data_IF_512476805698
#
_entry.id   IF_512476805698
#
_cell.length_a   1.000
_cell.length_b   1.000
_cell.length_c   1.000
_cell.angle_alpha   90.00
_cell.angle_beta   90.00
_cell.angle_gamma   90.00
#
_symmetry.space_group_name_H-M   'P 1'
#
loop_
_entity.id
_entity.type
_entity.pdbx_description
1 polymer ?
#
# COMPACT_ATOMS: atom_id res chain seq x y z
N UNK A 1 28.26 -4.05 7.34
CA UNK A 1 27.61 -3.86 7.93
C UNK A 1 27.13 -3.69 7.75
N UNK A 2 27.14 -3.63 8.09
CA UNK A 2 26.51 -3.18 7.52
C UNK A 2 25.73 -3.27 7.68
N UNK A 3 25.35 -2.82 7.48
CA UNK A 3 24.43 -2.96 7.47
C UNK A 3 23.97 -3.05 7.43
N UNK A 4 24.75 -2.62 6.95
CA UNK A 4 23.52 -2.79 7.04
C UNK A 4 23.22 -2.75 7.04
N UNK A 5 23.41 -2.69 6.79
CA UNK A 5 22.77 -2.23 6.84
C UNK A 5 22.12 -2.44 7.35
N UNK A 6 21.69 -2.44 6.79
CA UNK A 6 20.59 -2.58 6.69
C UNK A 6 20.14 -2.63 6.81
N UNK A 7 19.59 -2.09 6.31
CA UNK A 7 19.06 -2.54 6.34
C UNK A 7 17.98 -2.32 6.11
N UNK A 8 18.09 -2.75 5.86
CA UNK A 8 16.98 -2.53 5.16
C UNK A 8 16.51 -2.89 5.22
N UNK A 9 16.00 -2.86 4.73
CA UNK A 9 15.04 -3.22 4.77
C UNK A 9 13.57 -2.81 4.98
N UNK A 10 12.92 -2.62 5.96
CA UNK A 10 11.52 -2.92 6.09
C UNK A 10 11.13 -1.72 4.95
N UNK A 11 11.96 -0.30 4.93
CA UNK A 11 11.45 0.46 3.93
C UNK A 11 11.01 0.10 2.48
N UNK A 12 12.39 -0.75 1.79
CA UNK A 12 12.72 -0.90 0.90
C UNK A 12 11.00 -1.63 0.41
N UNK A 13 10.98 -2.54 1.11
CA UNK A 13 9.46 -3.95 1.13
C UNK A 13 8.26 -2.86 1.36
N UNK A 14 8.28 -1.89 1.79
CA UNK A 14 7.03 -1.54 2.25
C UNK A 14 6.43 -0.23 0.49
N UNK A 15 7.84 0.39 -0.16
CA UNK A 15 7.50 1.27 -0.97
C UNK A 15 7.44 0.30 -2.12
N UNK A 16 7.12 1.30 -3.34
CA UNK A 16 6.50 1.27 -4.45
C UNK A 16 6.54 2.12 -5.55
N UNK A 17 7.08 2.25 -6.42
CA UNK A 17 7.31 3.17 -7.84
C UNK A 17 6.00 3.94 -7.26
N UNK A 18 4.53 3.47 -8.28
CA UNK A 18 3.34 4.39 -8.29
C UNK A 18 2.35 3.27 -7.28
N UNK A 19 1.27 3.79 -6.79
CA UNK A 19 0.33 3.09 -6.39
C UNK A 19 -0.74 2.78 -7.57
N UNK A 20 -1.15 1.57 -7.75
CA UNK A 20 -1.81 1.37 -9.15
C UNK A 20 -3.16 0.80 -8.53
N UNK A 21 -3.83 0.82 -9.45
CA UNK A 21 -4.85 -0.69 -9.43
C UNK A 21 -4.55 -1.96 -9.47
N UNK A 22 -5.09 -2.46 -8.75
CA UNK A 22 -4.90 -4.00 -8.96
C UNK A 22 -3.86 -4.46 -8.06
N UNK A 23 -2.99 -3.73 -7.33
CA UNK A 23 -2.56 -3.82 -6.66
C UNK A 23 -3.03 -4.49 -5.18
N UNK A 24 -2.03 -5.66 -4.25
CA UNK A 24 -2.71 -5.75 -3.51
C UNK A 24 -1.31 -5.77 -2.16
N UNK A 25 -2.12 -5.12 -0.98
CA UNK A 25 -1.53 -4.77 -0.24
C UNK A 25 -1.78 -5.13 1.48
N UNK A 26 -1.43 -6.26 2.46
CA UNK A 26 -1.59 -6.86 3.71
C UNK A 26 -1.38 -5.78 4.59
N UNK A 27 -2.55 -5.35 5.46
CA UNK A 27 -2.51 -4.86 6.54
C UNK A 27 -1.73 -5.19 7.67
N UNK A 28 -1.00 -4.06 7.95
CA UNK A 28 -0.12 -4.96 8.88
C UNK A 28 -0.65 -5.47 10.49
N UNK A 29 -1.74 -4.45 11.03
CA UNK A 29 -2.18 -4.95 11.59
C UNK A 29 -2.99 -5.95 12.04
N UNK A 30 -3.76 -6.71 11.04
CA UNK A 30 -4.55 -8.15 11.32
C UNK A 30 -3.55 -9.13 10.02
N UNK A 31 -3.32 -8.44 9.16
CA UNK A 31 -2.77 -9.43 8.03
C UNK A 31 -3.51 -9.53 7.13
N UNK A 32 -4.64 -9.07 7.11
CA UNK A 32 -5.43 -9.41 6.05
C UNK A 32 -5.37 -8.32 4.68
N UNK A 33 -5.56 -8.94 3.29
CA UNK A 33 -5.08 -8.55 1.79
C UNK A 33 -5.76 -7.82 1.06
N UNK A 34 -5.82 -6.37 1.08
CA UNK A 34 -6.64 -5.36 0.09
C UNK A 34 -6.29 -4.87 -0.92
N UNK A 35 -7.28 -5.05 -1.92
CA UNK A 35 -7.37 -4.63 -3.13
C UNK A 35 -7.26 -3.45 -3.31
N UNK A 36 -6.52 -2.61 -4.15
CA UNK A 36 -6.48 -0.89 -4.93
C UNK A 36 -7.44 -1.06 -5.58
N UNK A 37 -8.48 -0.28 -5.35
CA UNK A 37 -9.93 -0.49 -6.77
C UNK A 37 -10.00 1.18 -7.50
N UNK A 38 -8.95 2.20 -6.50
CA UNK A 38 -9.07 3.52 -7.01
C UNK A 38 -7.93 4.21 -6.71
N UNK A 39 -7.61 5.12 -7.32
CA UNK A 39 -6.13 5.96 -6.90
C UNK A 39 -6.98 7.60 -7.69
N UNK A 40 -6.84 8.50 -6.36
CA UNK A 40 -7.14 9.96 -7.01
C UNK A 40 -6.37 11.04 -6.17
N UNK A 41 -6.29 12.25 -6.65
CA UNK A 41 -5.72 13.14 -6.00
C UNK A 41 -6.90 14.31 -5.54
N UNK A 42 -6.53 14.46 -3.99
CA UNK A 42 -7.37 15.56 -3.62
C UNK A 42 -6.46 17.03 -3.26
N UNK A 43 -6.43 17.84 -3.54
CA UNK A 43 -6.10 18.90 -3.57
C UNK A 43 -4.34 18.22 -3.81
N UNK A 44 -3.69 18.56 -3.02
CA UNK A 44 -1.89 17.46 -3.16
C UNK A 44 -1.96 16.91 -2.49
N UNK A 45 -2.59 15.86 -2.08
CA UNK A 45 -2.82 14.70 -1.66
C UNK A 45 -3.18 13.45 -2.13
N UNK A 46 -2.49 12.09 -2.11
CA UNK A 46 -2.97 11.47 -3.35
C UNK A 46 -3.31 10.00 -2.22
N UNK A 47 -5.00 9.71 -2.62
CA UNK A 47 -5.30 8.76 -2.06
C UNK A 47 -5.26 7.28 -3.04
N UNK A 48 -5.55 6.35 -1.86
CA UNK A 48 -6.23 5.08 -2.71
C UNK A 48 -7.26 4.56 -2.33
N UNK A 49 -7.79 3.81 -3.00
CA UNK A 49 -9.09 3.38 -1.92
C UNK A 49 -8.88 1.88 -2.42
N UNK A 50 -9.17 0.72 -1.02
CA UNK A 50 -9.02 -0.66 -1.33
C UNK A 50 -9.85 -1.33 -0.56
N UNK A 51 -9.99 -2.39 -1.04
CA UNK A 51 -11.80 -3.02 -0.46
C UNK A 51 -10.73 -4.56 -0.08
N UNK A 52 -11.27 -5.28 0.76
CA UNK A 52 -10.37 -6.80 0.99
C UNK A 52 -10.64 -7.79 0.09
N UNK A 53 -9.14 -8.26 -0.30
CA UNK A 53 -9.17 -8.63 -1.35
C UNK A 53 -10.15 -10.06 -1.77
N UNK A 54 -10.15 -10.73 -0.21
CA UNK A 54 -10.73 -11.67 -0.21
C UNK A 54 -11.97 -12.19 -0.12
N UNK A 55 -12.69 -10.64 -0.16
CA UNK A 55 -14.82 -10.76 -0.03
C UNK A 55 -14.65 -10.21 -1.21
N UNK A 56 -15.56 -10.66 -1.69
CA UNK A 56 -16.67 -10.32 -3.29
C UNK A 56 -17.55 -10.18 -3.38
N UNK A 57 -18.41 -9.58 -2.09
CA UNK A 57 -19.32 -8.98 -2.58
C UNK A 57 -19.77 -7.66 -2.38
N UNK A 58 -20.72 -6.87 -3.37
CA UNK A 58 -20.16 -5.88 -3.83
C UNK A 58 -20.07 -4.88 -2.71
N UNK A 59 -21.31 -4.44 -2.02
CA UNK A 59 -20.90 -3.89 -1.19
C UNK A 59 -19.74 -4.11 0.09
N UNK A 60 -18.74 -4.79 -0.11
CA UNK A 60 -17.78 -5.02 0.83
C UNK A 60 -17.43 -3.65 1.51
N UNK A 61 -17.09 -3.80 2.35
CA UNK A 61 -16.38 -1.82 3.46
C UNK A 61 -15.10 -1.63 2.27
N UNK A 62 -14.75 -0.54 1.82
CA UNK A 62 -13.95 -0.05 1.58
C UNK A 62 -13.07 0.81 2.77
N UNK A 63 -11.56 0.85 2.32
CA UNK A 63 -10.82 2.13 2.91
C UNK A 63 -10.42 3.28 2.03
N UNK A 64 -9.97 4.33 2.44
CA UNK A 64 -9.38 5.14 1.88
C UNK A 64 -8.45 5.56 2.78
N UNK A 65 -6.88 5.29 1.92
CA UNK A 65 -5.37 5.47 2.76
C UNK A 65 -4.61 7.10 2.11
N UNK A 66 -4.07 7.82 3.08
CA UNK A 66 -3.49 8.49 2.14
C UNK A 66 -2.03 8.18 1.93
N UNK A 67 -1.56 7.70 0.44
CA UNK A 67 -0.35 7.93 0.16
C UNK A 67 1.11 8.56 0.65
N UNK A 68 1.63 7.77 1.25
CA UNK A 68 2.74 8.78 1.42
C UNK A 68 4.42 8.67 0.36
N UNK A 69 4.93 9.66 0.90
CA UNK A 69 6.46 9.47 0.15
C UNK A 69 7.05 8.98 0.87
N UNK A 70 7.80 8.12 -0.27
CA UNK A 70 8.99 7.47 0.63
C UNK A 70 10.54 7.39 -0.78
N UNK A 71 11.24 8.04 0.06
CA UNK A 71 12.67 8.60 -0.88
C UNK A 71 11.75 8.49 -2.41
N UNK A 72 11.97 7.77 -3.37
CA UNK A 72 11.52 8.23 -4.67
C UNK A 72 10.09 7.09 -5.18
N UNK A 73 9.32 6.36 -3.98
CA UNK A 73 8.47 5.47 -3.95
C UNK A 73 7.21 6.36 -3.18
N UNK A 74 6.45 5.48 -2.78
CA UNK A 74 4.90 5.62 -2.43
C UNK A 74 4.50 4.59 -1.96
N UNK A 75 4.61 4.51 -0.18
CA UNK A 75 4.02 3.72 0.59
C UNK A 75 2.78 4.02 1.55
N UNK A 76 1.86 2.73 1.48
CA UNK A 76 0.26 3.06 2.38
C UNK A 76 0.67 3.23 3.43
N UNK A 77 0.54 3.68 4.37
CA UNK A 77 0.72 3.71 5.88
C UNK A 77 -0.03 2.64 6.57
N UNK A 78 0.39 1.28 7.13
CA UNK A 78 -0.02 0.39 8.26
C UNK A 78 -0.03 -0.64 7.11
N UNK A 79 0.53 -0.56 6.08
CA UNK A 79 0.17 -1.90 4.86
C UNK A 79 1.63 -1.70 4.37
N UNK A 80 1.94 -3.44 3.45
CA UNK A 80 2.81 -4.08 3.46
C UNK A 80 2.64 -4.25 1.88
N UNK A 81 3.49 -4.21 0.83
CA UNK A 81 3.55 -4.39 -0.24
C UNK A 81 3.56 -5.91 -0.46
N UNK A 82 2.08 -6.56 -1.47
CA UNK A 82 2.56 -8.33 -1.44
C UNK A 82 3.09 -8.05 -2.34
N UNK A 83 3.62 -8.05 -3.62
CA UNK A 83 3.70 -8.45 -4.84
C UNK A 83 5.26 -8.21 -5.64
N UNK A 84 5.85 -8.25 -6.67
CA UNK A 84 6.63 -7.45 -7.14
C UNK A 84 6.47 -6.91 -8.20
N UNK A 85 7.10 -5.58 -8.11
CA UNK A 85 6.75 -4.31 -9.09
C UNK A 85 7.27 -4.82 -10.54
#
# INVERSE_FOLDING_TARGET
MTALHGNSYPEETMAVKTIRLGQVWRRDEDGQNYLVTRVFNEVFTQFAVMRPAEISAPDAPTVKVKVAKNGDGCALPGYTFTQNE
#
